data_IF_707837145119
#
_entry.id   IF_707837145119
#
_cell.length_a   1.000
_cell.length_b   1.000
_cell.length_c   1.000
_cell.angle_alpha   90.00
_cell.angle_beta   90.00
_cell.angle_gamma   90.00
#
_symmetry.space_group_name_H-M   'P 1'
#
loop_
_entity.id
_entity.type
_entity.pdbx_description
1 polymer ?
#
# COMPACT_ATOMS: atom_id res chain seq x y z
N UNK A 1 -25.90 13.93 29.44
CA UNK A 1 -24.15 14.62 28.94
C UNK A 1 -23.69 13.07 29.41
N UNK A 2 -22.31 12.55 28.53
CA UNK A 2 -21.70 11.44 28.81
C UNK A 2 -20.86 12.75 29.97
N UNK A 3 -20.40 11.61 31.25
CA UNK A 3 -19.36 12.47 32.20
C UNK A 3 -18.64 12.25 31.58
N UNK A 4 -17.43 13.50 31.37
CA UNK A 4 -16.14 13.43 30.97
C UNK A 4 -14.98 13.19 32.05
N UNK A 5 -14.94 11.90 32.25
CA UNK A 5 -13.42 11.48 33.15
C UNK A 5 -11.92 11.64 32.99
N UNK A 6 -11.90 12.14 31.79
CA UNK A 6 -10.42 12.66 31.92
C UNK A 6 -10.14 13.58 30.41
N UNK A 7 -9.51 14.53 30.18
CA UNK A 7 -8.97 15.23 28.85
C UNK A 7 -7.52 14.45 28.72
N UNK A 8 -7.33 14.29 27.57
CA UNK A 8 -6.02 13.98 26.72
C UNK A 8 -5.34 14.80 25.98
N UNK A 9 -4.05 15.62 26.48
CA UNK A 9 -3.26 16.36 25.62
C UNK A 9 -2.75 15.62 24.34
N UNK A 10 -2.61 16.40 23.44
CA UNK A 10 -2.13 15.86 21.76
C UNK A 10 -2.74 14.37 21.34
N UNK A 11 -3.79 14.46 21.73
CA UNK A 11 -4.71 13.01 21.97
C UNK A 11 -5.80 12.93 20.32
N UNK A 12 -6.20 14.06 19.36
CA UNK A 12 -6.58 14.57 18.62
C UNK A 12 -5.84 14.11 17.72
N UNK A 13 -6.37 13.31 16.52
CA UNK A 13 -5.63 12.36 15.64
C UNK A 13 -5.84 13.29 14.31
N UNK A 14 -7.00 13.80 14.59
CA UNK A 14 -6.83 15.73 13.33
C UNK A 14 -5.39 16.66 13.94
N UNK A 15 -5.82 17.41 14.83
CA UNK A 15 -4.73 18.63 15.29
C UNK A 15 -3.53 18.09 15.98
N UNK A 16 -3.69 17.31 16.82
CA UNK A 16 -3.03 16.92 18.17
C UNK A 16 -3.37 18.24 18.98
N UNK A 17 -4.40 18.42 19.41
CA UNK A 17 -4.99 19.51 20.19
C UNK A 17 -5.64 18.12 21.64
N UNK A 18 -5.97 18.60 22.62
CA UNK A 18 -7.02 18.24 23.75
C UNK A 18 -8.14 17.48 23.45
N UNK A 19 -8.67 16.62 23.88
CA UNK A 19 -9.74 16.03 23.78
C UNK A 19 -10.34 14.90 24.86
N UNK A 20 -11.68 15.04 24.96
CA UNK A 20 -12.21 14.44 26.02
C UNK A 20 -11.88 12.65 26.06
N UNK A 21 -11.84 11.90 27.07
CA UNK A 21 -12.16 10.43 27.06
C UNK A 21 -13.26 10.02 26.00
N UNK A 22 -14.34 10.21 26.12
CA UNK A 22 -15.50 10.23 25.31
C UNK A 22 -15.72 10.36 24.02
N UNK A 23 -14.77 11.25 23.49
CA UNK A 23 -14.59 12.27 21.86
C UNK A 23 -13.43 10.95 21.30
N UNK A 24 -12.34 10.95 22.20
CA UNK A 24 -11.33 10.09 21.63
C UNK A 24 -11.82 8.49 21.72
N UNK A 25 -12.87 7.95 22.13
CA UNK A 25 -13.04 6.51 22.59
C UNK A 25 -13.86 6.46 20.72
N UNK A 26 -14.83 7.54 20.72
CA UNK A 26 -16.26 7.51 19.80
C UNK A 26 -15.95 7.99 18.29
N UNK A 27 -14.81 9.32 18.06
CA UNK A 27 -14.65 9.56 16.77
C UNK A 27 -12.84 9.72 17.11
N UNK A 28 -12.30 10.03 17.64
CA UNK A 28 -10.72 10.55 18.11
C UNK A 28 -10.30 11.82 17.68
N UNK A 29 -11.67 12.59 17.18
CA UNK A 29 -11.10 13.86 17.07
C UNK A 29 -11.93 15.13 17.62
N UNK A 30 -11.21 16.06 18.13
CA UNK A 30 -11.98 16.89 19.14
C UNK A 30 -12.95 18.24 18.14
N UNK A 31 -14.10 18.15 19.56
CA UNK A 31 -14.86 19.30 18.96
C UNK A 31 -14.81 20.15 18.03
N UNK A 32 -13.73 21.13 18.21
CA UNK A 32 -12.71 22.10 17.52
C UNK A 32 -12.29 21.75 16.04
N UNK A 33 -12.34 20.65 15.90
CA UNK A 33 -12.20 20.07 14.66
C UNK A 33 -13.20 19.15 13.85
N UNK A 34 -14.21 18.50 14.63
CA UNK A 34 -15.57 18.25 14.04
C UNK A 34 -16.73 17.98 14.86
N UNK A 35 -17.60 18.84 14.37
CA UNK A 35 -19.00 18.85 15.70
C UNK A 35 -19.81 17.57 15.80
N UNK A 36 -19.33 16.76 14.48
CA UNK A 36 -20.35 15.75 14.99
C UNK A 36 -19.99 14.48 16.02
N UNK A 37 -20.54 13.94 16.20
CA UNK A 37 -20.95 13.18 17.59
C UNK A 37 -20.26 11.67 16.71
N UNK A 38 -21.16 11.46 15.46
CA UNK A 38 -20.52 9.79 15.52
C UNK A 38 -20.23 9.67 13.86
N UNK A 39 -19.54 8.51 13.08
CA UNK A 39 -19.10 7.89 12.02
C UNK A 39 -17.69 7.76 11.91
N UNK A 40 -17.12 6.92 11.29
CA UNK A 40 -15.89 6.25 11.30
C UNK A 40 -14.36 7.15 10.82
N UNK A 41 -13.56 6.63 11.28
CA UNK A 41 -12.21 7.79 10.93
C UNK A 41 -11.89 8.24 9.60
N UNK A 42 -12.56 7.15 8.18
CA UNK A 42 -12.14 7.63 7.25
C UNK A 42 -13.09 9.00 6.96
N UNK A 43 -14.68 8.42 6.71
CA UNK A 43 -15.66 9.37 6.58
C UNK A 43 -15.47 10.70 7.53
N UNK A 44 -14.79 10.64 8.53
CA UNK A 44 -14.29 12.02 8.97
C UNK A 44 -13.35 12.51 8.75
N UNK A 45 -12.35 12.00 8.07
CA UNK A 45 -11.09 12.41 7.56
C UNK A 45 -11.74 12.76 6.11
N UNK A 46 -12.62 11.91 5.16
CA UNK A 46 -13.44 12.84 3.90
C UNK A 46 -13.97 14.05 4.07
N UNK A 47 -14.80 13.96 5.59
CA UNK A 47 -15.21 15.35 5.73
C UNK A 47 -14.64 16.15 5.78
N UNK A 48 -13.51 15.87 6.46
CA UNK A 48 -12.89 17.24 7.12
C UNK A 48 -11.53 17.69 6.12
N UNK A 49 -11.78 16.81 5.04
CA UNK A 49 -10.70 16.99 3.72
C UNK A 49 -11.95 17.80 2.53
N UNK A 50 -12.73 17.60 2.56
CA UNK A 50 -14.16 18.38 1.50
C UNK A 50 -14.16 19.68 2.36
N UNK A 51 -13.89 19.99 3.70
CA UNK A 51 -14.36 20.94 4.31
C UNK A 51 -12.79 21.76 4.29
N UNK A 52 -11.35 21.56 3.84
CA UNK A 52 -10.26 22.59 4.04
C UNK A 52 -9.80 21.98 5.47
N UNK A 53 -10.10 21.58 6.45
CA UNK A 53 -10.08 21.34 7.37
C UNK A 53 -9.42 20.17 8.07
N UNK A 54 -8.83 19.43 6.82
CA UNK A 54 -8.20 18.04 7.12
C UNK A 54 -6.49 18.72 7.65
N UNK A 55 -5.73 17.96 8.66
CA UNK A 55 -4.88 18.49 9.11
C UNK A 55 -3.55 16.49 9.45
N UNK A 56 -3.62 16.44 10.43
CA UNK A 56 -2.51 15.16 10.54
C UNK A 56 -3.65 13.66 9.70
N UNK A 57 -5.05 13.60 10.15
CA UNK A 57 -5.45 12.89 9.69
C UNK A 57 -5.59 12.57 7.98
N UNK A 58 -4.75 13.65 6.85
CA UNK A 58 -4.84 13.39 5.93
C UNK A 58 -3.60 12.28 5.43
N UNK A 59 -2.78 12.04 5.93
CA UNK A 59 -1.87 10.63 5.82
C UNK A 59 -2.84 9.46 5.80
N UNK A 60 -3.44 9.16 7.21
CA UNK A 60 -4.31 8.08 7.44
C UNK A 60 -5.13 8.12 5.92
N UNK A 61 -6.00 9.01 5.31
CA UNK A 61 -6.63 9.31 4.51
C UNK A 61 -6.15 9.08 3.13
N UNK A 62 -4.96 9.57 2.79
CA UNK A 62 -3.90 8.87 1.76
C UNK A 62 -3.64 7.53 2.14
N UNK A 63 -3.45 7.04 2.63
CA UNK A 63 -2.92 5.58 2.94
C UNK A 63 -4.09 4.78 2.39
N UNK A 64 -5.60 5.08 3.37
CA UNK A 64 -7.15 4.26 2.61
C UNK A 64 -7.18 4.05 1.70
N UNK A 65 -7.62 5.76 1.19
CA UNK A 65 -8.07 5.60 -0.17
C UNK A 65 -6.89 4.68 -0.98
N UNK A 66 -5.90 4.56 -1.45
CA UNK A 66 -4.26 4.53 -1.97
C UNK A 66 -4.59 3.00 -1.81
N UNK A 67 -4.85 2.23 -0.79
CA UNK A 67 -4.94 0.72 -0.63
C UNK A 67 -5.99 0.48 -0.98
N UNK A 68 -7.45 1.22 -1.13
CA UNK A 68 -8.35 0.56 -1.50
C UNK A 68 -8.31 0.76 -3.42
N UNK A 69 -7.51 1.69 -3.98
CA UNK A 69 -7.10 1.44 -5.04
C UNK A 69 -6.20 0.40 -5.36
N UNK A 70 -5.22 0.28 -4.75
CA UNK A 70 -4.44 -1.40 -4.54
C UNK A 70 -5.61 -2.53 -4.42
N UNK A 71 -6.32 -2.63 -3.61
CA UNK A 71 -7.04 -3.76 -3.71
C UNK A 71 -7.72 -4.68 -4.68
N UNK A 72 -8.27 -3.07 -5.27
CA UNK A 72 -9.12 -3.45 -6.71
C UNK A 72 -7.93 -3.85 -8.17
N UNK A 73 -6.93 -3.52 -7.66
CA UNK A 73 -5.80 -3.76 -8.54
C UNK A 73 -5.26 -4.84 -8.32
N UNK A 74 -4.82 -5.69 -7.01
CA UNK A 74 -4.62 -7.03 -6.50
C UNK A 74 -6.07 -7.55 -7.07
N UNK A 75 -6.89 -7.41 -6.84
CA UNK A 75 -8.33 -8.63 -6.93
C UNK A 75 -8.17 -8.33 -8.62
N UNK A 76 -8.19 -7.68 -9.64
CA UNK A 76 -7.91 -7.43 -10.89
C UNK A 76 -6.76 -9.12 -11.08
N UNK A 77 -5.45 -8.84 -10.68
CA UNK A 77 -4.51 -9.46 -11.27
C UNK A 77 -4.75 -11.23 -10.53
N UNK A 78 -4.84 -11.36 -9.41
CA UNK A 78 -5.28 -12.04 -8.82
C UNK A 78 -6.36 -13.07 -8.85
N UNK A 79 -7.65 -12.28 -9.13
CA UNK A 79 -8.87 -12.96 -8.65
C UNK A 79 -9.54 -12.93 -7.42
N UNK A 80 -8.85 -12.73 -6.50
CA UNK A 80 -9.51 -12.75 -5.07
C UNK A 80 -8.82 -11.28 -3.97
N UNK A 81 -9.85 -11.03 -3.27
CA UNK A 81 -9.23 -9.67 -2.22
C UNK A 81 -7.59 -10.27 -1.49
N UNK A 82 -6.89 -9.39 -1.10
CA UNK A 82 -5.77 -9.70 -0.28
C UNK A 82 -6.59 -10.32 0.98
N UNK A 83 -5.50 -10.93 1.78
CA UNK A 83 -5.87 -11.47 2.93
C UNK A 83 -5.62 -10.41 3.90
N UNK A 84 -6.13 -10.46 5.20
CA UNK A 84 -5.86 -9.34 6.07
C UNK A 84 -4.69 -9.11 6.64
N UNK A 85 -3.64 -9.83 6.75
CA UNK A 85 -2.12 -9.96 6.99
C UNK A 85 -1.24 -8.98 5.91
N UNK A 86 -2.09 -9.41 4.85
CA UNK A 86 -1.52 -8.56 3.26
C UNK A 86 -2.27 -7.31 3.09
N UNK A 87 -2.77 -7.07 4.33
CA UNK A 87 -3.83 -5.88 4.24
C UNK A 87 -2.63 -4.58 4.79
N UNK A 88 -2.27 -5.34 5.91
CA UNK A 88 -1.13 -4.59 6.82
C UNK A 88 0.31 -4.50 6.15
N UNK A 89 0.62 -5.45 5.43
CA UNK A 89 1.88 -5.26 4.12
C UNK A 89 1.61 -4.46 3.53
N UNK A 90 0.45 -4.00 2.79
CA UNK A 90 0.21 -3.62 1.48
C UNK A 90 0.37 -2.01 2.31
N UNK A 91 -0.75 -1.67 3.44
CA UNK A 91 -0.39 -0.46 4.18
C UNK A 91 0.63 0.55 4.39
N UNK A 92 1.62 -0.85 4.90
CA UNK A 92 2.83 -0.39 5.57
C UNK A 92 3.46 -0.13 4.49
N UNK A 93 3.73 -0.58 3.07
CA UNK A 93 4.42 -0.46 1.84
C UNK A 93 4.11 0.85 1.24
N UNK A 94 2.65 1.35 1.08
CA UNK A 94 1.91 2.70 0.88
C UNK A 94 2.72 3.77 1.69
N UNK A 95 2.61 3.48 2.98
CA UNK A 95 3.25 4.16 4.46
C UNK A 95 4.47 4.95 4.03
N UNK A 96 5.14 4.08 3.39
CA UNK A 96 6.63 3.94 2.49
C UNK A 96 7.59 3.84 3.90
N UNK A 97 6.96 2.17 4.59
CA UNK A 97 7.92 1.90 5.92
C UNK A 97 8.42 0.95 5.14
N UNK A 98 9.87 0.66 5.55
CA UNK A 98 10.55 -0.30 5.70
C UNK A 98 10.60 -1.33 6.51
N UNK A 99 10.56 -2.24 6.27
CA UNK A 99 10.61 -4.00 7.38
C UNK A 99 10.32 -5.10 6.74
N UNK A 100 10.56 -5.98 8.35
CA UNK A 100 10.76 -7.51 7.37
C UNK A 100 9.45 -8.38 7.63
N UNK A 101 9.12 -9.16 6.64
CA UNK A 101 7.94 -9.99 6.99
C UNK A 101 8.19 -11.09 7.51
N UNK A 102 7.49 -10.95 9.19
CA UNK A 102 7.60 -12.39 9.87
C UNK A 102 6.31 -13.10 9.59
N UNK A 103 6.21 -13.91 8.57
CA UNK A 103 4.47 -15.04 8.88
C UNK A 103 5.19 -16.09 7.81
N UNK A 104 4.40 -17.50 8.09
CA UNK A 104 4.38 -18.56 8.08
C UNK A 104 4.86 -18.82 6.87
N UNK A 105 4.88 -19.76 5.96
CA UNK A 105 5.03 -19.63 4.09
C UNK A 105 3.34 -20.19 4.27
N UNK A 106 2.70 -19.86 2.87
CA UNK A 106 1.63 -19.95 2.08
C UNK A 106 0.88 -18.85 2.44
N UNK A 107 1.12 -17.79 3.25
CA UNK A 107 0.45 -16.85 3.52
C UNK A 107 0.38 -15.75 2.16
N UNK A 108 1.13 -15.87 1.14
CA UNK A 108 0.95 -15.36 0.00
C UNK A 108 1.88 -14.10 -0.35
N UNK A 109 3.54 -14.12 0.84
CA UNK A 109 4.56 -13.23 0.74
C UNK A 109 4.90 -12.58 -0.95
N UNK A 110 5.24 -13.52 -1.71
CA UNK A 110 5.50 -13.54 -2.99
C UNK A 110 4.51 -13.26 -3.82
N UNK A 111 2.99 -13.14 -3.67
CA UNK A 111 2.26 -12.36 -4.68
C UNK A 111 1.81 -11.10 -4.33
N UNK A 112 1.90 -11.48 -2.85
CA UNK A 112 1.47 -9.58 -2.43
C UNK A 112 2.55 -8.47 -2.85
N UNK A 113 4.53 -9.38 -2.93
CA UNK A 113 5.59 -8.38 -3.13
C UNK A 113 5.18 -8.59 -4.67
N UNK A 114 5.24 -9.26 -5.56
CA UNK A 114 4.92 -8.96 -6.97
C UNK A 114 4.03 -8.42 -7.67
N UNK A 115 2.60 -8.51 -6.96
CA UNK A 115 1.42 -7.38 -7.37
C UNK A 115 1.82 -5.86 -6.85
N UNK A 116 2.10 -5.74 -5.57
CA UNK A 116 2.92 -4.24 -4.94
C UNK A 116 3.57 -4.01 -6.00
N UNK A 117 4.53 -4.62 -6.43
CA UNK A 117 5.21 -4.13 -7.24
C UNK A 117 5.11 -3.38 -8.83
N UNK A 118 3.73 -4.21 -9.56
CA UNK A 118 3.41 -3.88 -10.88
C UNK A 118 2.99 -2.84 -10.02
N UNK A 119 1.96 -2.97 -8.94
CA UNK A 119 0.67 -1.16 -8.47
C UNK A 119 1.91 -0.62 -8.85
N UNK A 120 2.90 -0.03 -8.43
CA UNK A 120 3.88 0.70 -8.22
C UNK A 120 4.69 0.99 -9.30
N UNK A 121 4.50 0.01 -10.37
CA UNK A 121 5.23 0.39 -11.80
C UNK A 121 3.88 1.53 -12.48
N UNK A 122 2.59 0.67 -12.34
CA UNK A 122 1.45 1.67 -13.06
C UNK A 122 1.09 3.05 -12.53
N UNK A 123 2.41 3.61 -10.87
CA UNK A 123 2.55 4.80 -10.37
C UNK A 123 3.93 5.45 -11.10
N UNK A 124 4.09 4.76 -11.54
CA UNK A 124 6.11 5.36 -12.59
C UNK A 124 7.07 5.00 -11.57
N UNK A 125 6.87 4.11 -10.17
CA UNK A 125 7.69 3.70 -9.59
C UNK A 125 8.79 2.38 -10.30
N UNK A 126 9.87 2.65 -10.32
CA UNK A 126 10.91 1.45 -10.06
C UNK A 126 10.69 0.65 -8.66
N UNK A 127 10.59 -0.48 -9.32
CA UNK A 127 10.73 -2.06 -8.24
C UNK A 127 11.69 -3.02 -8.56
N UNK A 128 12.64 -3.48 -7.70
CA UNK A 128 13.42 -4.47 -7.68
C UNK A 128 12.94 -5.62 -6.80
N UNK A 129 12.77 -6.91 -7.98
CA UNK A 129 12.60 -7.99 -6.54
C UNK A 129 13.70 -8.79 -6.70
N UNK A 130 14.27 -9.15 -5.72
CA UNK A 130 15.37 -9.78 -5.78
C UNK A 130 15.07 -11.43 -5.02
N UNK A 131 15.48 -12.49 -5.30
CA UNK A 131 15.62 -13.70 -5.15
C UNK A 131 16.56 -14.21 -4.80
N UNK A 132 16.85 -15.49 -4.46
CA UNK A 132 18.09 -16.12 -3.91
C UNK A 132 18.39 -16.98 -5.07
N UNK A 133 17.64 -17.64 -6.38
CA UNK A 133 17.75 -18.40 -7.48
C UNK A 133 17.67 -18.10 -8.45
N UNK A 134 17.89 -18.52 -9.80
CA UNK A 134 18.15 -18.06 -10.83
C UNK A 134 16.06 -18.67 -11.41
N UNK A 135 16.20 -20.28 -10.82
CA UNK A 135 14.80 -20.32 -10.83
C UNK A 135 13.49 -19.64 -10.28
N UNK A 136 13.98 -19.38 -8.94
CA UNK A 136 12.69 -18.20 -8.55
C UNK A 136 12.46 -17.04 -9.39
N UNK A 137 14.07 -16.51 -9.82
CA UNK A 137 13.43 -15.34 -10.85
C UNK A 137 13.13 -15.41 -11.59
N UNK A 138 13.47 -16.93 -12.47
CA UNK A 138 12.57 -16.64 -13.73
C UNK A 138 10.90 -17.00 -13.77
N UNK A 139 10.23 -17.76 -12.66
CA UNK A 139 9.46 -18.10 -11.64
C UNK A 139 8.96 -17.11 -11.56
N UNK A 140 8.73 -15.96 -11.12
CA UNK A 140 8.63 -14.57 -10.50
C UNK A 140 8.32 -14.01 -11.85
N UNK A 141 9.29 -13.88 -12.58
CA UNK A 141 9.39 -13.09 -14.42
C UNK A 141 8.13 -14.02 -14.74
N UNK A 142 7.44 -14.67 -15.11
CA UNK A 142 6.65 -15.48 -15.09
C UNK A 142 5.14 -15.13 -14.97
N UNK A 143 5.21 -15.27 -13.70
CA UNK A 143 4.32 -14.82 -12.82
C UNK A 143 3.52 -13.25 -13.04
N UNK A 144 4.82 -12.64 -13.26
CA UNK A 144 5.06 -11.09 -12.93
C UNK A 144 3.96 -11.04 -14.73
N UNK A 145 4.11 -11.53 -15.63
CA UNK A 145 3.55 -11.25 -16.86
C UNK A 145 2.42 -11.57 -16.60
N UNK A 146 1.95 -12.61 -16.36
CA UNK A 146 0.55 -13.04 -16.46
C UNK A 146 -0.19 -12.31 -15.43
N UNK A 147 0.30 -11.49 -14.11
CA UNK A 147 -0.40 -10.67 -13.26
C UNK A 147 -0.16 -9.28 -14.07
N UNK A 148 0.62 -8.76 -15.18
CA UNK A 148 0.26 -7.85 -15.47
C UNK A 148 -0.46 -7.24 -16.28
N UNK A 149 -0.81 -8.57 -17.52
CA UNK A 149 -1.72 -8.95 -18.46
C UNK A 149 -3.22 -8.99 -18.17
N UNK A 150 -3.38 -9.53 -17.00
CA UNK A 150 -4.61 -9.64 -16.17
C UNK A 150 -4.98 -7.99 -15.37
N UNK A 151 -4.03 -7.44 -14.74
CA UNK A 151 -4.04 -6.06 -14.47
C UNK A 151 -4.74 -5.25 -15.63
N UNK A 152 -4.16 -5.16 -16.78
CA UNK A 152 -4.49 -4.37 -18.31
C UNK A 152 -3.25 -3.64 -18.43
N UNK A 153 -2.11 -4.27 -17.50
CA UNK A 153 -0.99 -3.42 -17.74
C UNK A 153 -0.55 -3.89 -19.51
N UNK A 154 -0.44 -2.01 -20.09
CA UNK A 154 0.16 -2.49 -21.21
C UNK A 154 1.70 -2.45 -21.96
N UNK A 155 2.34 -2.04 -21.26
CA UNK A 155 3.91 -1.90 -21.24
C UNK A 155 4.58 -3.08 -20.49
N UNK A 156 4.53 -4.64 -21.17
CA UNK A 156 5.18 -5.71 -20.11
C UNK A 156 6.17 -5.74 -20.45
N UNK A 157 6.93 -5.01 -21.90
CA UNK A 157 8.21 -5.29 -22.19
C UNK A 157 9.48 -4.58 -21.39
N UNK A 158 8.76 -3.65 -20.12
CA UNK A 158 9.26 -2.87 -19.10
C UNK A 158 9.90 -4.25 -17.81
N UNK A 159 8.96 -5.36 -18.12
CA UNK A 159 9.41 -5.85 -16.95
C UNK A 159 10.38 -6.67 -17.43
N UNK A 160 11.52 -6.91 -16.52
CA UNK A 160 12.78 -7.64 -17.06
C UNK A 160 13.21 -8.22 -15.93
N UNK A 161 13.64 -9.72 -16.46
CA UNK A 161 14.10 -10.38 -15.62
C UNK A 161 15.83 -10.58 -15.98
N UNK A 162 16.76 -10.64 -15.22
CA UNK A 162 17.89 -11.10 -15.24
C UNK A 162 18.26 -12.42 -14.29
N UNK A 163 19.22 -13.64 -14.32
CA UNK A 163 19.39 -14.84 -13.90
C UNK A 163 20.43 -15.37 -14.76
N UNK A 164 21.60 -16.26 -14.33
CA UNK A 164 22.47 -16.63 -14.59
C UNK A 164 22.39 -18.00 -15.86
N UNK A 165 20.86 -18.40 -15.64
CA UNK A 165 20.64 -19.33 -16.63
C UNK A 165 20.34 -18.43 -17.96
N UNK A 166 20.44 -17.25 -17.99
CA UNK A 166 19.89 -16.36 -19.44
C UNK A 166 21.39 -16.35 -20.85
N UNK A 167 21.18 -16.46 -21.83
CA UNK A 167 22.36 -16.35 -22.71
C UNK A 167 22.92 -15.03 -23.04
N UNK A 168 24.06 -14.64 -23.57
CA UNK A 168 25.45 -13.55 -23.27
C UNK A 168 24.10 -12.65 -23.63
N UNK A 169 23.73 -12.59 -24.96
CA UNK A 169 22.89 -11.55 -25.48
C UNK A 169 21.42 -11.03 -24.97
N UNK A 170 20.93 -12.60 -24.36
CA UNK A 170 19.99 -11.37 -22.81
C UNK A 170 19.90 -10.94 -21.95
N UNK A 171 21.15 -11.37 -21.20
CA UNK A 171 21.73 -10.61 -20.28
C UNK A 171 22.40 -9.11 -20.89
N UNK A 172 22.60 -9.14 -21.70
CA UNK A 172 23.08 -7.92 -22.46
C UNK A 172 21.87 -6.71 -22.72
N UNK A 173 20.83 -7.57 -23.46
CA UNK A 173 19.33 -7.03 -23.35
C UNK A 173 18.71 -6.33 -21.89
N UNK A 174 18.90 -7.14 -21.05
CA UNK A 174 18.24 -6.91 -19.83
C UNK A 174 18.94 -5.76 -18.84
N UNK A 175 20.15 -5.85 -19.17
CA UNK A 175 21.08 -4.96 -18.47
C UNK A 175 20.95 -3.52 -18.92
N UNK A 176 20.73 -3.58 -20.56
CA UNK A 176 20.12 -2.28 -21.47
C UNK A 176 19.05 -1.28 -20.75
N UNK A 177 17.81 -2.65 -20.96
CA UNK A 177 16.52 -2.11 -20.66
C UNK A 177 16.48 -1.68 -19.17
N UNK A 178 17.73 -2.21 -18.19
CA UNK A 178 17.46 -1.37 -16.56
C UNK A 178 18.47 -0.53 -16.81
N UNK A 179 19.06 0.19 -17.68
CA UNK A 179 20.02 1.32 -17.70
C UNK A 179 19.11 2.58 -18.03
N UNK A 180 18.46 2.52 -19.52
CA UNK A 180 17.53 3.13 -20.11
C UNK A 180 16.56 3.60 -19.40
N UNK A 181 16.04 2.75 -18.28
CA UNK A 181 14.83 3.25 -16.87
C UNK A 181 15.68 3.96 -16.37
N UNK A 182 16.61 4.45 -16.26
CA UNK A 182 16.80 5.81 -14.97
C UNK A 182 16.77 7.25 -15.94
#
# INVERSE_FOLDING_TARGET
MEEVRAIYNFACVNCGGEITDARLTRVGVCEKCFTGDSGSLLEIAERLKSSGKIRKLKEYLRIQLEYERFKKFFEKALGFEPWSLQEVWAKRIISGDNFAIVAPTGVGKTVLGLIMALYLYEKHKRCYLITPSSILAQQLYEKALSFAERAGIRKTEDIVVYHAGLTKGEKEEALKKIRELD
#
